data_IF_831209390540
#
_entry.id   IF_831209390540
#
_cell.length_a   1.000
_cell.length_b   1.000
_cell.length_c   1.000
_cell.angle_alpha   90.00
_cell.angle_beta   90.00
_cell.angle_gamma   90.00
#
_symmetry.space_group_name_H-M   'P 1'
#
loop_
_entity.id
_entity.type
_entity.pdbx_description
1 polymer ?
#
# COMPACT_ATOMS: atom_id res chain seq x y z
N UNK A 1 -17.76 19.69 9.22
CA UNK A 1 -17.26 18.11 9.56
C UNK A 1 -16.63 17.54 8.52
N UNK A 2 -15.62 17.20 9.20
CA UNK A 2 -14.70 15.79 8.29
C UNK A 2 -15.29 14.42 7.81
N UNK A 3 -15.43 13.93 6.84
CA UNK A 3 -15.86 12.89 6.78
C UNK A 3 -15.53 11.86 7.18
N UNK A 4 -15.64 10.42 7.42
CA UNK A 4 -15.17 9.46 7.85
C UNK A 4 -14.39 8.52 6.54
N UNK A 5 -12.99 8.50 6.90
CA UNK A 5 -12.17 7.52 5.61
C UNK A 5 -13.25 6.43 5.73
N UNK A 6 -13.11 6.04 4.00
CA UNK A 6 -13.53 4.87 3.97
C UNK A 6 -12.57 3.79 3.40
N UNK A 7 -12.25 2.59 3.67
CA UNK A 7 -11.55 1.20 2.79
C UNK A 7 -12.50 0.57 1.97
N UNK A 8 -11.82 0.58 1.14
CA UNK A 8 -12.50 -0.22 -0.28
C UNK A 8 -11.82 -1.25 -0.92
N UNK A 9 -12.01 -2.24 -1.52
CA UNK A 9 -11.03 -3.40 -2.45
C UNK A 9 -11.10 -2.64 -4.12
N UNK A 10 -10.46 -2.47 -4.45
CA UNK A 10 -9.89 -2.74 -6.11
C UNK A 10 -9.57 -3.46 -6.38
N UNK A 11 -10.24 -3.92 -7.75
CA UNK A 11 -9.44 -5.35 -8.64
C UNK A 11 -9.35 -4.77 -9.52
N UNK A 12 -8.34 -5.43 -10.22
CA UNK A 12 -7.40 -4.74 -11.49
C UNK A 12 -8.09 -5.76 -12.56
N UNK A 13 -9.23 -5.07 -13.60
CA UNK A 13 -9.72 -5.99 -14.07
C UNK A 13 -8.96 -6.22 -15.75
N UNK A 14 -7.53 -6.02 -15.75
CA UNK A 14 -6.73 -6.81 -16.75
C UNK A 14 -5.84 -8.00 -15.69
N UNK A 15 -6.09 -7.67 -14.93
CA UNK A 15 -5.41 -8.91 -14.18
C UNK A 15 -6.75 -9.66 -12.50
N UNK A 16 -6.89 -10.66 -12.88
CA UNK A 16 -7.99 -10.38 -11.84
C UNK A 16 -7.24 -11.10 -10.26
N UNK A 17 -5.98 -11.31 -10.31
CA UNK A 17 -6.06 -11.92 -9.30
C UNK A 17 -4.80 -10.80 -8.76
N UNK A 18 -5.04 -9.39 -8.91
CA UNK A 18 -4.69 -8.11 -7.85
C UNK A 18 -5.54 -7.25 -7.32
N UNK A 19 -5.77 -8.09 -6.60
CA UNK A 19 -6.75 -7.02 -5.26
C UNK A 19 -5.70 -6.52 -4.35
N UNK A 20 -6.38 -5.33 -4.18
CA UNK A 20 -5.98 -4.28 -3.26
C UNK A 20 -6.97 -3.69 -2.40
N UNK A 21 -6.66 -3.41 -1.04
CA UNK A 21 -7.04 -1.81 -0.53
C UNK A 21 -6.94 -0.59 -1.02
N UNK A 22 -7.95 0.13 -1.10
CA UNK A 22 -7.72 1.94 -1.43
C UNK A 22 -8.37 2.24 -0.01
N UNK A 23 -7.80 2.81 0.56
CA UNK A 23 -8.15 4.15 1.62
C UNK A 23 -8.76 5.26 1.11
N UNK A 24 -9.79 5.84 0.81
CA UNK A 24 -9.55 6.84 0.40
C UNK A 24 -10.72 8.01 1.54
N UNK A 25 -10.29 9.35 1.45
CA UNK A 25 -10.71 10.38 1.56
C UNK A 25 -12.43 10.64 2.34
N UNK A 26 -13.23 10.35 0.95
CA UNK A 26 -14.41 10.45 1.51
C UNK A 26 -15.16 9.23 0.80
N UNK A 27 -16.25 8.43 1.37
CA UNK A 27 -17.01 7.74 0.70
C UNK A 27 -17.33 7.68 -0.76
N UNK A 28 -17.33 6.64 -1.84
CA UNK A 28 -17.48 6.63 -2.93
C UNK A 28 -16.76 7.02 -4.05
N UNK A 29 -15.40 8.10 -3.62
CA UNK A 29 -14.25 8.94 -4.26
C UNK A 29 -14.32 7.79 -5.57
N UNK A 30 -13.62 6.90 -5.00
CA UNK A 30 -13.01 6.03 -6.22
C UNK A 30 -13.64 5.40 -7.08
N UNK A 31 -15.06 5.61 -6.74
CA UNK A 31 -15.87 4.59 -8.05
C UNK A 31 -16.70 5.95 -8.47
N UNK A 32 -16.26 6.90 -8.48
CA UNK A 32 -16.79 8.32 -8.54
C UNK A 32 -15.64 9.07 -9.98
N UNK A 33 -14.11 8.68 -9.50
CA UNK A 33 -13.11 9.07 -10.21
C UNK A 33 -12.90 7.92 -11.69
N UNK A 34 -13.14 6.58 -11.24
CA UNK A 34 -13.24 5.20 -12.05
C UNK A 34 -14.76 4.99 -13.22
N UNK A 35 -15.67 6.61 -12.57
CA UNK A 35 -16.87 6.25 -13.77
C UNK A 35 -18.12 5.38 -13.70
N UNK A 36 -17.47 4.27 -12.37
CA UNK A 36 -18.31 3.07 -12.86
C UNK A 36 -19.80 3.11 -12.07
N UNK A 37 -20.08 3.89 -11.51
CA UNK A 37 -21.43 4.40 -10.94
C UNK A 37 -21.79 5.85 -10.76
N UNK A 38 -22.97 5.96 -11.57
CA UNK A 38 -23.59 7.67 -11.49
C UNK A 38 -24.23 7.09 -9.91
N UNK A 39 -23.60 7.30 -8.50
CA UNK A 39 -24.40 7.32 -7.80
C UNK A 39 -24.52 8.75 -7.02
N UNK A 40 -25.74 8.82 -6.81
CA UNK A 40 -26.31 10.28 -6.20
C UNK A 40 -26.16 10.48 -4.81
N UNK A 41 -25.09 9.41 -4.35
CA UNK A 41 -24.86 9.34 -3.02
C UNK A 41 -23.52 10.14 -2.80
N UNK A 42 -22.68 11.01 -3.38
CA UNK A 42 -21.19 11.31 -3.48
C UNK A 42 -21.55 12.65 -2.82
N UNK A 43 -21.94 13.15 -1.44
CA UNK A 43 -21.93 14.05 -0.82
C UNK A 43 -20.91 15.45 -1.03
N UNK A 44 -20.22 14.70 -1.71
CA UNK A 44 -18.77 15.86 -1.59
C UNK A 44 -18.06 15.66 -3.01
N UNK A 45 -18.71 16.29 -4.92
CA UNK A 45 -18.21 15.42 -5.52
C UNK A 45 -16.79 16.31 -6.05
N UNK A 46 -15.50 16.02 -7.03
CA UNK A 46 -14.43 16.57 -6.83
C UNK A 46 -14.72 18.23 -7.56
N UNK A 47 -14.06 18.99 -7.08
CA UNK A 47 -14.20 20.26 -7.46
C UNK A 47 -13.19 20.76 -7.76
N UNK A 48 -13.17 22.22 -9.21
CA UNK A 48 -12.08 22.47 -9.51
C UNK A 48 -11.14 23.56 -8.63
N UNK A 49 -11.16 23.08 -7.16
CA UNK A 49 -10.66 23.69 -6.62
C UNK A 49 -10.36 23.08 -5.07
N UNK A 50 -10.10 22.01 -5.07
CA UNK A 50 -9.53 20.65 -4.47
C UNK A 50 -8.64 19.93 -5.45
N UNK A 51 -7.45 19.44 -4.55
CA UNK A 51 -6.51 18.76 -5.23
C UNK A 51 -6.46 16.94 -4.73
N UNK A 52 -6.12 16.30 -6.02
CA UNK A 52 -6.14 15.06 -5.53
C UNK A 52 -4.46 14.69 -5.57
N UNK A 53 -4.58 13.93 -4.54
CA UNK A 53 -3.27 13.35 -4.12
C UNK A 53 -3.42 11.69 -3.59
N UNK A 54 -3.08 11.16 -4.42
CA UNK A 54 -2.66 9.53 -4.44
C UNK A 54 -1.38 9.16 -4.12
N UNK A 55 -1.56 8.57 -2.72
CA UNK A 55 -0.21 7.57 -1.98
C UNK A 55 -0.10 6.44 -1.75
N UNK A 56 0.94 5.75 -2.33
CA UNK A 56 1.55 4.77 -2.35
C UNK A 56 2.23 4.32 -0.93
N UNK A 57 2.23 3.35 -0.10
CA UNK A 57 2.29 3.48 1.09
C UNK A 57 3.90 2.50 1.27
N UNK A 58 4.46 2.33 2.19
CA UNK A 58 5.31 1.52 2.40
C UNK A 58 5.40 -0.04 3.13
N UNK A 59 6.50 -0.76 3.50
CA UNK A 59 6.08 -2.16 4.18
C UNK A 59 5.80 -1.67 5.49
N UNK A 60 4.75 -2.97 5.92
CA UNK A 60 3.99 -3.40 4.87
C UNK A 60 3.04 -2.48 4.41
N UNK A 61 2.40 -2.85 2.74
CA UNK A 61 1.93 -1.96 2.43
C UNK A 61 -0.10 -2.10 3.02
N UNK A 62 -0.15 -1.30 3.88
CA UNK A 62 -1.10 -1.56 4.77
C UNK A 62 -1.87 0.02 4.63
N UNK A 63 -2.79 0.59 3.98
CA UNK A 63 -3.66 1.62 4.01
C UNK A 63 -3.77 1.95 5.32
N UNK A 64 -4.01 1.21 6.23
CA UNK A 64 -4.61 1.20 7.27
C UNK A 64 -3.50 2.72 8.43
N UNK A 65 -2.31 2.57 7.82
CA UNK A 65 -1.62 3.01 8.81
C UNK A 65 -1.48 4.72 8.09
N UNK A 66 -2.44 4.88 7.84
CA UNK A 66 -2.19 6.06 6.70
C UNK A 66 -3.75 6.83 6.97
N UNK A 67 -4.79 6.40 7.63
CA UNK A 67 -6.15 6.63 8.01
C UNK A 67 -6.02 7.96 8.50
N UNK A 68 -4.80 8.71 9.54
CA UNK A 68 -4.70 9.74 9.90
C UNK A 68 -4.22 10.74 9.18
N UNK A 69 -2.94 10.06 8.82
CA UNK A 69 -2.46 10.96 7.10
C UNK A 69 -3.54 11.46 6.47
N UNK A 70 -4.93 10.53 5.96
CA UNK A 70 -6.14 11.06 5.16
C UNK A 70 -6.60 12.13 5.68
N UNK A 71 -6.87 11.64 7.12
CA UNK A 71 -8.14 12.71 7.94
C UNK A 71 -7.26 14.31 7.75
N UNK A 72 -5.96 14.57 8.37
CA UNK A 72 -5.68 15.47 8.14
C UNK A 72 -5.27 16.18 7.00
N UNK A 73 -5.39 15.48 5.51
CA UNK A 73 -5.44 15.74 4.55
C UNK A 73 -6.56 16.75 3.90
N UNK A 74 -7.85 16.25 4.31
CA UNK A 74 -8.55 16.09 3.91
C UNK A 74 -9.20 17.26 4.70
N UNK A 75 -8.93 17.86 5.51
CA UNK A 75 -8.81 18.86 6.61
C UNK A 75 -8.09 20.09 5.96
N UNK A 76 -6.88 19.90 4.98
CA UNK A 76 -6.64 21.15 3.84
C UNK A 76 -6.85 21.03 2.71
N UNK A 77 -8.24 20.29 2.25
CA UNK A 77 -9.14 20.33 1.08
C UNK A 77 -8.35 19.19 0.08
N UNK A 78 -7.54 18.22 0.35
CA UNK A 78 -7.30 17.19 -0.68
C UNK A 78 -8.02 16.56 -0.67
N UNK A 79 -8.29 15.81 -1.64
CA UNK A 79 -8.89 14.12 -2.07
C UNK A 79 -7.81 13.42 -2.06
N UNK A 80 -7.77 12.28 -1.21
CA UNK A 80 -6.86 11.23 -1.25
C UNK A 80 -7.30 9.65 -1.60
N UNK A 81 -6.29 9.56 -1.95
CA UNK A 81 -6.41 7.92 -2.18
C UNK A 81 -5.04 7.24 -1.53
N UNK A 82 -5.07 6.22 -0.93
CA UNK A 82 -4.02 5.55 -0.89
C UNK A 82 -3.73 3.93 -1.47
N UNK A 83 -3.49 3.22 -1.83
CA UNK A 83 -3.75 2.44 -2.45
C UNK A 83 -2.64 1.10 -1.76
N UNK A 84 -3.04 0.34 -1.14
CA UNK A 84 -2.27 -0.76 -0.54
C UNK A 84 -1.71 -1.82 -1.75
N UNK A 85 -0.54 -2.54 -1.24
CA UNK A 85 -0.34 -3.25 -2.17
C UNK A 85 -1.06 -4.46 -2.12
N UNK A 86 -0.53 -5.31 -3.57
CA UNK A 86 -1.56 -6.65 -3.55
C UNK A 86 -0.33 -7.65 -2.80
N UNK A 87 -0.96 -9.01 -2.05
CA UNK A 87 -0.69 -9.79 -1.31
C UNK A 87 -0.38 -9.04 0.23
N UNK A 88 -0.87 -7.96 0.42
CA UNK A 88 0.01 -7.39 1.72
C UNK A 88 -1.69 -7.96 2.39
N UNK A 89 -2.67 -7.11 2.18
CA UNK A 89 -3.98 -7.32 2.85
C UNK A 89 -5.17 -8.89 2.83
N UNK A 90 -4.50 -8.91 1.31
CA UNK A 90 -5.76 -9.90 0.93
C UNK A 90 -5.09 -11.06 -0.18
N UNK A 91 -4.33 -11.68 0.62
CA UNK A 91 -3.68 -12.88 -0.34
C UNK A 91 -4.64 -14.10 -0.14
N UNK A 92 -5.45 -14.41 0.31
CA UNK A 92 -6.44 -15.29 0.17
C UNK A 92 -7.04 -14.86 -0.93
N UNK A 93 -7.58 -13.77 -1.14
CA UNK A 93 -8.15 -13.49 -2.55
C UNK A 93 -7.24 -13.31 -4.00
N UNK A 94 -6.11 -13.48 -3.62
CA UNK A 94 -5.11 -12.94 -4.63
C UNK A 94 -4.66 -14.83 -4.96
N UNK A 95 -5.03 -15.77 -4.21
CA UNK A 95 -4.72 -17.16 -4.17
C UNK A 95 -3.43 -17.52 -4.01
N UNK A 96 -3.21 -16.59 -2.94
CA UNK A 96 -1.48 -16.47 -2.55
C UNK A 96 -0.24 -16.68 -3.12
N UNK A 97 -0.35 -16.06 -4.47
CA UNK A 97 0.65 -15.41 -4.88
C UNK A 97 1.20 -14.47 -4.44
N UNK A 98 2.66 -14.67 -4.60
CA UNK A 98 3.54 -13.63 -4.17
C UNK A 98 3.86 -12.79 -5.21
N UNK A 99 3.91 -11.54 -4.80
CA UNK A 99 3.87 -10.06 -6.11
C UNK A 99 5.11 -9.71 -5.90
N UNK A 100 6.35 -9.40 -6.91
CA UNK A 100 7.64 -8.65 -6.78
C UNK A 100 7.00 -7.63 -6.79
N UNK A 101 8.17 -6.23 -6.89
CA UNK A 101 8.22 -4.98 -7.21
C UNK A 101 7.41 -4.72 -8.53
N UNK A 102 7.89 -5.52 -9.38
CA UNK A 102 7.63 -5.05 -10.77
C UNK A 102 5.70 -5.17 -10.91
N UNK A 103 5.52 -6.43 -10.11
CA UNK A 103 4.11 -6.37 -10.39
C UNK A 103 3.46 -5.24 -9.15
N UNK A 104 3.68 -4.81 -8.35
CA UNK A 104 3.51 -3.81 -7.58
C UNK A 104 2.92 -2.67 -8.77
N UNK A 105 4.53 -2.42 -9.10
CA UNK A 105 4.16 -1.12 -10.23
C UNK A 105 3.40 -1.42 -11.50
N UNK A 106 3.30 -2.41 -11.84
CA UNK A 106 2.12 -2.73 -13.00
C UNK A 106 0.75 -2.40 -12.40
N UNK A 107 0.34 -2.77 -10.98
CA UNK A 107 -0.93 -3.02 -10.34
C UNK A 107 -0.82 -1.19 -10.28
N UNK A 108 -0.07 -0.76 -9.51
CA UNK A 108 -0.15 0.83 -9.49
C UNK A 108 -0.49 1.05 -10.70
N UNK A 109 0.46 1.28 -12.06
CA UNK A 109 -0.11 1.57 -13.30
C UNK A 109 -1.53 1.46 -13.73
N UNK A 110 -2.18 -0.14 -13.66
CA UNK A 110 -3.68 -0.28 -13.92
C UNK A 110 -4.14 0.79 -12.90
N UNK A 111 -4.10 0.72 -11.75
CA UNK A 111 -4.64 1.26 -10.63
C UNK A 111 -4.99 3.07 -11.28
N UNK A 112 -3.97 3.86 -11.60
CA UNK A 112 -4.15 5.09 -12.31
C UNK A 112 -4.37 5.13 -13.78
N UNK A 113 -4.24 3.96 -14.17
CA UNK A 113 -5.20 4.43 -16.04
C UNK A 113 -6.73 4.45 -15.01
N UNK A 114 -7.12 3.81 -14.43
CA UNK A 114 -8.87 3.68 -14.07
C UNK A 114 -9.26 4.90 -13.53
N UNK A 115 -8.06 5.45 -12.40
CA UNK A 115 -8.59 6.32 -12.00
C UNK A 115 -8.31 8.34 -12.64
N UNK A 116 -7.20 8.31 -13.33
CA UNK A 116 -6.81 9.01 -14.16
C UNK A 116 -7.35 9.56 -15.80
N UNK A 117 -8.71 9.24 -15.45
CA UNK A 117 -9.66 9.42 -16.70
C UNK A 117 -10.00 10.71 -17.11
N UNK A 118 -10.53 11.08 -18.45
CA UNK A 118 -10.58 12.68 -18.96
C UNK A 118 -11.69 13.33 -17.91
N UNK A 119 -12.90 12.56 -17.32
CA UNK A 119 -13.09 13.12 -16.02
C UNK A 119 -12.69 13.89 -14.84
N UNK A 120 -11.75 12.45 -14.57
CA UNK A 120 -10.94 13.23 -13.30
C UNK A 120 -10.01 14.24 -13.75
N UNK A 121 -9.31 14.41 -15.01
CA UNK A 121 -8.63 15.73 -15.68
C UNK A 121 -9.40 17.13 -15.13
N UNK A 122 -10.85 16.78 -15.72
CA UNK A 122 -11.58 17.83 -16.18
C UNK A 122 -12.19 18.65 -15.10
N UNK A 123 -12.45 17.56 -13.71
CA UNK A 123 -12.27 17.97 -12.41
C UNK A 123 -10.96 18.56 -11.70
N UNK A 124 -10.28 18.02 -11.43
CA UNK A 124 -9.03 18.63 -10.73
C UNK A 124 -8.03 19.13 -11.69
N UNK A 125 -8.10 18.86 -13.05
CA UNK A 125 -6.82 20.13 -13.87
C UNK A 125 -5.29 19.72 -13.58
N UNK A 126 -5.10 20.56 -13.53
CA UNK A 126 -3.57 19.89 -13.33
C UNK A 126 -3.04 20.31 -11.53
N UNK A 127 -4.17 19.50 -10.77
CA UNK A 127 -4.10 19.74 -9.31
C UNK A 127 -3.93 18.15 -8.71
N UNK A 128 -3.24 17.70 -9.74
CA UNK A 128 -3.25 15.60 -9.13
C UNK A 128 -1.55 15.52 -8.79
N UNK A 129 -1.53 15.14 -7.80
CA UNK A 129 -0.30 15.16 -7.04
C UNK A 129 -0.07 13.65 -6.73
N UNK A 130 1.06 13.07 -6.61
CA UNK A 130 1.52 11.50 -6.15
C UNK A 130 2.35 11.79 -5.28
N UNK A 131 2.58 10.79 -4.30
CA UNK A 131 3.73 10.82 -3.38
C UNK A 131 3.83 8.98 -3.09
N UNK A 132 4.79 8.49 -2.56
CA UNK A 132 4.97 7.65 -1.75
C UNK A 132 5.65 7.63 -0.40
N UNK A 133 5.57 6.32 0.72
CA UNK A 133 6.31 6.08 1.77
C UNK A 133 7.49 4.91 1.51
N UNK A 134 8.76 5.14 2.21
CA UNK A 134 9.63 3.91 1.76
C UNK A 134 9.38 3.88 0.77
N UNK A 135 9.65 2.28 0.22
CA UNK A 135 9.50 1.69 -1.23
C UNK A 135 8.06 2.12 -1.53
N UNK A 136 7.05 2.73 -1.44
CA UNK A 136 6.43 3.41 -2.30
C UNK A 136 6.63 4.66 -2.95
N UNK A 137 7.61 5.42 -2.61
CA UNK A 137 8.63 6.14 -3.12
C UNK A 137 9.16 6.13 -4.35
N UNK A 138 9.23 4.78 -4.75
CA UNK A 138 9.99 4.31 -5.99
C UNK A 138 8.51 4.11 -6.21
N UNK A 139 7.81 3.22 -6.13
CA UNK A 139 6.65 3.14 -7.20
C UNK A 139 5.92 4.52 -7.51
N UNK A 140 5.57 5.36 -6.77
CA UNK A 140 5.26 6.86 -7.24
C UNK A 140 6.21 7.27 -7.94
N UNK A 141 7.44 7.39 -8.31
CA UNK A 141 8.61 7.89 -9.44
C UNK A 141 8.12 6.88 -10.70
N UNK A 142 7.92 5.85 -10.35
CA UNK A 142 7.41 4.99 -11.68
C UNK A 142 6.33 5.71 -12.26
N UNK A 143 5.31 6.01 -11.38
CA UNK A 143 3.77 6.35 -12.10
C UNK A 143 4.06 7.85 -12.81
N UNK A 144 4.87 8.73 -11.92
CA UNK A 144 5.39 10.23 -12.59
C UNK A 144 5.82 10.50 -13.70
N UNK A 145 6.74 9.21 -14.37
CA UNK A 145 6.80 9.29 -15.90
C UNK A 145 5.94 8.83 -16.69
N UNK A 146 5.31 7.72 -16.38
CA UNK A 146 4.16 7.26 -17.22
C UNK A 146 3.23 8.46 -17.41
N UNK A 147 2.63 9.37 -16.15
CA UNK A 147 1.09 9.97 -16.36
C UNK A 147 2.16 11.47 -16.58
N UNK A 148 1.78 11.72 -17.35
CA UNK A 148 2.40 13.28 -17.46
C UNK A 148 1.30 14.55 -17.19
N UNK A 149 -0.03 14.17 -16.77
CA UNK A 149 -1.10 14.93 -15.85
C UNK A 149 -0.54 15.33 -14.85
N UNK A 150 -0.16 14.38 -13.77
CA UNK A 150 0.74 14.26 -12.51
C UNK A 150 1.90 15.88 -12.23
N UNK A 151 1.42 16.81 -11.64
CA UNK A 151 2.06 17.71 -11.30
C UNK A 151 3.37 17.55 -10.28
N UNK A 152 3.18 17.15 -9.23
CA UNK A 152 4.06 16.54 -8.70
C UNK A 152 4.36 15.31 -7.74
N UNK A 153 5.46 14.63 -7.66
CA UNK A 153 5.79 13.38 -6.76
C UNK A 153 6.07 14.25 -5.39
N UNK A 154 5.60 13.73 -4.51
CA UNK A 154 5.88 13.89 -2.98
C UNK A 154 6.63 11.94 -2.61
N UNK A 155 8.10 12.32 -1.93
CA UNK A 155 8.56 11.42 -1.40
C UNK A 155 8.99 11.49 0.22
N UNK A 156 7.99 10.47 0.73
CA UNK A 156 8.20 10.12 2.46
C UNK A 156 9.07 9.50 3.34
N UNK A 157 10.40 9.84 3.45
CA UNK A 157 11.38 8.70 3.82
C UNK A 157 11.25 7.85 3.09
N UNK A 158 11.79 8.70 1.75
CA UNK A 158 12.19 7.21 0.32
C UNK A 158 12.81 7.04 -0.02
N UNK A 159 12.76 5.57 -0.02
CA UNK A 159 13.85 4.60 -0.34
C UNK A 159 14.82 4.42 -1.60
N UNK A 160 15.00 5.52 -1.89
CA UNK A 160 15.78 5.74 -3.74
C UNK A 160 17.14 5.15 -3.88
N UNK A 161 17.88 5.00 -2.54
CA UNK A 161 19.35 4.03 -2.74
C UNK A 161 19.23 2.75 -1.98
N UNK A 162 19.40 2.07 -2.74
CA UNK A 162 20.40 0.84 -2.34
C UNK A 162 20.04 0.31 -0.75
N UNK A 163 19.28 -0.22 -0.78
CA UNK A 163 18.76 -0.37 0.58
C UNK A 163 19.69 -1.59 1.39
N UNK A 164 20.45 -2.13 0.85
CA UNK A 164 21.75 -3.14 0.87
C UNK A 164 22.88 -2.66 1.62
N UNK A 165 23.25 -1.25 0.77
CA UNK A 165 24.43 -0.49 1.27
C UNK A 165 24.15 0.89 2.61
N UNK A 166 22.81 0.81 3.19
CA UNK A 166 22.30 1.56 4.11
C UNK A 166 23.42 0.93 5.36
N UNK A 167 23.37 1.65 6.15
CA UNK A 167 24.00 1.35 7.80
C UNK A 167 23.04 -0.06 8.04
N UNK A 168 21.52 0.22 8.21
CA UNK A 168 20.86 -0.98 8.73
C UNK A 168 20.70 -1.94 7.58
N UNK A 169 21.02 -1.71 6.39
CA UNK A 169 21.08 -3.00 5.51
C UNK A 169 22.45 -3.77 5.73
N UNK A 170 23.37 -3.34 6.24
CA UNK A 170 24.88 -3.52 6.68
C UNK A 170 24.89 -4.56 7.66
N UNK A 171 24.09 -4.08 8.85
CA UNK A 171 23.34 -4.33 10.14
C UNK A 171 22.99 -5.77 9.79
N UNK A 172 21.90 -5.77 8.82
CA UNK A 172 20.86 -6.57 8.77
C UNK A 172 21.65 -8.14 7.74
N UNK A 173 22.57 -7.59 7.00
CA UNK A 173 23.41 -8.65 6.53
C UNK A 173 24.34 -9.57 7.28
N UNK A 174 25.13 -8.36 8.18
CA UNK A 174 25.99 -9.04 9.43
C UNK A 174 25.46 -10.23 10.35
N UNK A 175 24.06 -9.90 10.54
CA UNK A 175 23.09 -10.74 11.41
C UNK A 175 22.74 -11.68 10.93
N UNK A 176 23.24 -11.57 9.54
CA UNK A 176 21.95 -13.05 8.59
C UNK A 176 24.10 -13.71 8.25
N UNK A 177 25.12 -12.93 8.39
CA UNK A 177 26.16 -13.93 7.84
C UNK A 177 26.57 -14.39 8.98
N UNK A 178 26.28 -14.59 10.03
CA UNK A 178 26.87 -15.43 11.31
C UNK A 178 25.92 -16.29 11.39
N UNK A 179 26.50 -17.62 11.16
CA UNK A 179 25.57 -18.68 11.39
C UNK A 179 24.51 -18.62 12.48
N UNK A 180 24.92 -18.97 13.89
CA UNK A 180 24.85 -19.14 14.89
C UNK A 180 23.17 -17.62 14.92
N UNK A 181 23.73 -16.62 14.79
CA UNK A 181 22.84 -15.61 15.01
C UNK A 181 22.13 -15.59 13.86
N UNK A 182 22.03 -15.93 12.47
CA UNK A 182 20.97 -16.94 11.69
C UNK A 182 19.93 -17.96 12.35
N UNK A 183 20.74 -18.92 12.27
CA UNK A 183 20.31 -20.09 13.15
C UNK A 183 19.29 -19.59 14.25
N UNK A 184 19.99 -19.31 15.33
CA UNK A 184 19.01 -18.55 16.54
C UNK A 184 17.17 -17.75 16.18
N UNK A 185 17.68 -16.98 14.78
CA UNK A 185 16.73 -15.58 14.59
C UNK A 185 15.50 -16.68 13.68
N UNK A 186 16.05 -17.39 12.65
CA UNK A 186 15.10 -18.63 11.74
C UNK A 186 14.50 -19.19 12.89
N UNK A 187 15.08 -19.90 14.30
CA UNK A 187 14.29 -20.41 15.03
C UNK A 187 13.69 -19.62 16.04
N UNK A 188 13.70 -18.45 16.43
CA UNK A 188 12.44 -17.15 16.34
C UNK A 188 11.37 -17.06 16.06
N UNK A 189 11.82 -16.76 14.80
CA UNK A 189 10.82 -16.82 13.81
C UNK A 189 9.79 -17.95 13.06
N UNK A 190 10.85 -19.25 13.03
CA UNK A 190 9.75 -20.31 13.60
C UNK A 190 8.48 -20.21 14.75
N UNK A 191 9.32 -20.34 15.79
CA UNK A 191 8.32 -20.01 16.98
C UNK A 191 7.20 -19.16 17.02
N UNK A 192 7.73 -17.72 16.21
CA UNK A 192 6.29 -16.78 16.29
C UNK A 192 5.57 -17.23 14.95
N UNK A 193 5.88 -18.05 13.82
CA UNK A 193 4.86 -18.26 12.29
C UNK A 193 3.92 -19.34 13.37
N UNK A 194 4.84 -20.39 14.64
CA UNK A 194 3.73 -21.83 15.13
C UNK A 194 2.71 -20.93 15.93
N UNK A 195 3.13 -20.09 16.71
CA UNK A 195 2.18 -19.56 17.32
C UNK A 195 0.55 -19.33 17.39
N UNK A 196 -0.17 -19.93 17.86
CA UNK A 196 -1.99 -19.54 17.97
C UNK A 196 -1.76 -17.88 17.66
N UNK A 197 -2.40 -17.92 16.56
CA UNK A 197 -3.22 -16.68 16.61
C UNK A 197 -3.71 -15.36 17.36
N UNK A 198 -4.45 -16.14 18.33
CA UNK A 198 -4.81 -16.01 19.63
C UNK A 198 -4.25 -15.21 20.72
N UNK A 199 -3.01 -15.80 21.00
CA UNK A 199 -1.80 -15.51 21.80
C UNK A 199 -0.83 -14.20 20.87
N UNK A 200 -1.04 -14.14 19.88
CA UNK A 200 -0.29 -12.96 18.93
C UNK A 200 -1.42 -11.98 18.91
N UNK A 201 -2.58 -11.73 18.74
CA UNK A 201 -3.73 -11.11 19.46
C UNK A 201 -3.90 -10.11 20.77
N UNK A 202 -3.52 -11.42 21.71
CA UNK A 202 -3.17 -11.11 23.22
C UNK A 202 -1.94 -9.77 23.14
N UNK A 203 -0.57 -10.43 22.80
CA UNK A 203 0.30 -9.69 22.61
C UNK A 203 0.38 -8.08 22.15
N UNK A 204 -0.20 -7.69 21.00
CA UNK A 204 -0.47 -6.64 19.99
C UNK A 204 -1.49 -5.92 20.87
N UNK A 205 -2.42 -6.39 21.38
CA UNK A 205 -3.56 -5.48 22.61
C UNK A 205 -2.83 -5.03 23.45
N UNK A 206 -1.81 -5.68 24.04
CA UNK A 206 -1.04 -5.97 25.36
C UNK A 206 0.07 -4.50 25.09
N UNK A 207 0.98 -4.61 23.95
CA UNK A 207 1.77 -4.05 24.03
C UNK A 207 1.60 -2.46 22.44
N UNK A 208 0.21 -2.90 22.19
CA UNK A 208 -0.08 -1.18 20.93
C UNK A 208 -2.02 -1.78 20.83
N UNK A 209 -2.03 -0.99 22.64
CA UNK A 209 -3.44 -0.91 23.02
C UNK A 209 -4.30 0.20 22.29
N UNK A 210 -3.09 0.82 21.76
CA UNK A 210 -4.35 2.32 20.63
C UNK A 210 -4.26 2.19 19.11
N UNK A 211 -3.81 0.77 18.71
CA UNK A 211 -4.06 0.07 17.09
C UNK A 211 -5.51 -0.24 17.11
N UNK A 212 -6.42 -0.33 16.00
CA UNK A 212 -7.61 0.29 15.89
C UNK A 212 -7.61 -1.97 15.57
N UNK A 213 -8.99 -2.54 16.43
CA UNK A 213 -9.13 -3.32 16.12
C UNK A 213 -9.61 -4.37 14.60
N UNK A 214 -10.03 -3.28 13.48
CA UNK A 214 -9.16 -4.23 11.74
C UNK A 214 -7.66 -4.22 11.86
N UNK A 215 -7.12 -3.31 12.00
CA UNK A 215 -5.24 -3.50 11.92
C UNK A 215 -4.60 -4.26 12.32
N UNK A 216 -5.15 -4.77 13.91
CA UNK A 216 -4.78 -5.72 15.08
C UNK A 216 -5.12 -7.13 14.03
N UNK A 217 -6.48 -7.52 13.67
CA UNK A 217 -6.63 -8.40 12.84
C UNK A 217 -5.60 -8.88 11.83
N UNK A 218 -5.38 -7.58 11.40
CA UNK A 218 -4.79 -7.58 9.98
C UNK A 218 -3.54 -8.05 10.12
N UNK A 219 -2.53 -7.77 11.25
CA UNK A 219 -1.28 -7.68 11.55
C UNK A 219 -1.40 -8.97 12.43
N UNK A 220 -2.11 -9.50 12.74
CA UNK A 220 -2.16 -11.25 13.17
C UNK A 220 -2.46 -12.13 12.09
N UNK A 221 -2.96 -11.65 10.56
CA UNK A 221 -2.74 -12.50 9.60
C UNK A 221 -1.27 -12.14 9.22
N UNK A 222 -0.68 -11.14 9.05
CA UNK A 222 0.80 -11.32 8.52
C UNK A 222 1.76 -12.01 9.38
N UNK A 223 1.42 -13.11 9.60
CA UNK A 223 2.38 -14.24 10.20
C UNK A 223 1.83 -15.31 9.16
N UNK A 224 1.26 -15.00 8.18
CA UNK A 224 1.16 -15.85 7.46
C UNK A 224 2.49 -15.81 6.17
N UNK A 225 3.29 -16.97 5.97
CA UNK A 225 4.50 -16.87 5.03
C UNK A 225 4.12 -16.57 3.80
N UNK A 226 3.34 -16.26 3.40
CA UNK A 226 2.95 -16.10 1.61
C UNK A 226 2.93 -14.18 2.07
N UNK A 227 2.05 -13.52 3.02
CA UNK A 227 2.22 -11.95 3.27
C UNK A 227 3.93 -12.02 3.64
N UNK A 228 4.26 -12.59 4.35
CA UNK A 228 5.63 -11.89 4.53
C UNK A 228 6.53 -11.89 3.66
N UNK A 229 6.91 -13.12 2.57
CA UNK A 229 7.49 -13.21 1.46
C UNK A 229 7.06 -11.44 0.56
N UNK A 230 5.89 -11.33 0.51
CA UNK A 230 5.22 -10.04 0.20
C UNK A 230 6.06 -8.73 0.25
N UNK A 231 5.69 -8.56 1.87
CA UNK A 231 6.57 -7.78 3.00
C UNK A 231 8.05 -7.60 2.80
N UNK A 232 9.02 -8.71 2.31
CA UNK A 232 10.12 -8.95 2.56
C UNK A 232 10.96 -9.25 1.54
N UNK A 233 10.42 -9.97 0.19
CA UNK A 233 10.88 -10.11 -0.95
C UNK A 233 10.11 -9.37 -1.92
N UNK A 234 10.31 -8.55 -2.33
CA UNK A 234 10.81 -7.83 -3.49
C UNK A 234 11.34 -8.88 -4.21
N UNK A 235 11.49 -9.25 -5.03
CA UNK A 235 12.83 -10.06 -5.93
C UNK A 235 13.25 -8.99 -7.13
N UNK A 236 14.36 -9.66 -6.86
CA UNK A 236 15.15 -8.72 -8.58
C UNK A 236 14.08 -8.71 -9.47
N UNK A 237 13.74 -7.65 -10.35
CA UNK A 237 13.54 -7.88 -11.25
C UNK A 237 13.87 -8.39 -12.21
N UNK A 238 13.13 -9.60 -12.62
CA UNK A 238 13.75 -10.69 -13.88
C UNK A 238 14.61 -11.53 -13.25
N UNK A 239 13.97 -13.02 -12.75
CA UNK A 239 14.63 -14.36 -12.65
C UNK A 239 13.26 -15.20 -13.24
N UNK A 240 12.43 -14.96 -14.32
CA UNK A 240 11.51 -16.15 -14.60
C UNK A 240 12.17 -17.39 -14.48
N UNK A 241 11.51 -17.77 -13.68
CA UNK A 241 11.67 -19.74 -13.18
C UNK A 241 11.04 -20.52 -14.02
N UNK A 242 11.76 -20.21 -15.63
CA UNK A 242 12.14 -21.42 -16.44
C UNK A 242 12.12 -22.41 -16.46
N UNK A 243 11.52 -23.21 -15.82
CA UNK A 243 11.39 -24.78 -15.67
C UNK A 243 12.93 -25.67 -15.12
#
# INVERSE_FOLDING_TARGET
MSLPNAIVTWQCPSQPFSVVEVLQSCPNLLDYLCETSCTEAMRRPPSPHRKLFILFPGNPGLVHFYERFVELMTLRRLDVLVMGFAGHSFVDQNNGRVFDLQDQVETAEHFLRAVLTPYTLKWYGKHIYIGGHSIGAFVAMQMLTRFPCIKRCFSLCGLLSNAQNSPNGKRLFFLCSHAVIYSLFTYCVMLLLLMPKAVVSMFLRWYAPSVSPPLRRLMTRHLNPNILWNCFFYGPAGVTSGT
#
